data_IF_354004968327
#
_entry.id   IF_354004968327
#
_cell.length_a   1.000
_cell.length_b   1.000
_cell.length_c   1.000
_cell.angle_alpha   90.00
_cell.angle_beta   90.00
_cell.angle_gamma   90.00
#
_symmetry.space_group_name_H-M   'P 1'
#
loop_
_entity.id
_entity.type
_entity.pdbx_description
1 polymer ?
#
# COMPACT_ATOMS: atom_id res chain seq x y z
N UNK A 1 47.57 -5.56 41.30
CA UNK A 1 46.47 -4.78 41.85
C UNK A 1 45.89 -4.43 40.74
N UNK A 2 44.75 -4.87 40.26
CA UNK A 2 43.70 -4.35 38.90
C UNK A 2 42.57 -4.33 39.64
N UNK A 3 41.95 -2.92 39.70
CA UNK A 3 40.69 -2.44 39.84
C UNK A 3 40.61 -1.29 39.19
N UNK A 4 39.65 -0.54 38.13
CA UNK A 4 38.51 -1.45 38.32
C UNK A 4 37.29 -0.50 37.13
N UNK A 5 37.79 -0.30 36.08
CA UNK A 5 36.87 0.66 35.32
C UNK A 5 35.54 -0.31 34.86
N UNK A 6 34.62 0.19 35.60
CA UNK A 6 33.26 -0.72 35.64
C UNK A 6 32.51 0.24 34.28
N UNK A 7 32.96 -0.70 32.88
CA UNK A 7 31.65 -0.48 31.70
C UNK A 7 30.41 -0.74 31.99
N UNK A 8 30.27 -0.07 32.48
CA UNK A 8 28.41 -0.17 32.11
C UNK A 8 27.98 -1.03 30.99
N UNK A 9 26.85 -1.80 31.07
CA UNK A 9 26.36 -2.76 30.16
C UNK A 9 25.92 -1.65 28.81
N UNK A 10 26.63 -1.96 27.63
CA UNK A 10 25.94 -1.64 26.53
C UNK A 10 24.88 -2.51 26.54
N UNK A 11 23.84 -1.33 26.11
CA UNK A 11 22.60 -1.17 25.21
C UNK A 11 22.78 -1.94 24.09
N UNK A 12 22.83 -3.26 24.43
CA UNK A 12 22.36 -4.34 23.12
C UNK A 12 20.79 -4.85 23.77
N UNK A 13 20.14 -4.54 23.08
CA UNK A 13 18.86 -5.11 22.60
C UNK A 13 17.30 -4.47 23.18
N UNK A 14 17.40 -3.50 22.79
CA UNK A 14 15.58 -2.96 22.99
C UNK A 14 15.48 -2.91 21.44
N UNK A 15 15.19 -3.61 20.57
CA UNK A 15 14.64 -3.85 18.94
C UNK A 15 12.87 -3.19 19.51
N UNK A 16 12.80 -2.07 19.26
CA UNK A 16 11.59 -1.28 20.00
C UNK A 16 10.41 -2.01 19.28
N UNK A 17 9.63 -2.90 20.08
CA UNK A 17 8.79 -3.70 19.17
C UNK A 17 7.34 -2.62 18.38
N UNK A 18 7.95 -2.89 17.04
CA UNK A 18 7.03 -2.10 16.39
C UNK A 18 5.46 -2.10 16.55
N UNK A 19 4.58 -1.43 16.90
CA UNK A 19 3.13 -2.07 17.02
C UNK A 19 2.30 -2.58 16.13
N UNK A 20 2.45 -1.59 14.99
CA UNK A 20 1.82 -2.30 13.68
C UNK A 20 3.16 -2.51 12.22
N UNK A 21 2.06 -2.89 11.15
CA UNK A 21 2.91 -3.02 10.18
C UNK A 21 2.32 -2.10 8.72
N UNK A 22 3.00 -1.68 8.09
CA UNK A 22 2.85 -1.50 6.80
C UNK A 22 2.65 -2.00 5.44
N UNK A 23 1.61 -2.21 4.19
CA UNK A 23 1.67 -2.23 3.11
C UNK A 23 1.84 -1.58 1.88
N UNK A 24 2.59 -1.49 1.42
CA UNK A 24 2.44 -0.75 -0.16
C UNK A 24 2.12 -1.15 -1.11
N UNK A 25 0.97 -0.50 -1.49
CA UNK A 25 0.54 -1.31 -2.57
C UNK A 25 0.51 -0.25 -4.03
N UNK A 26 1.73 -0.64 -5.21
CA UNK A 26 1.75 -0.25 -5.96
C UNK A 26 0.86 -0.50 -7.35
N UNK A 27 0.83 0.43 -7.94
CA UNK A 27 0.47 -0.21 -9.32
C UNK A 27 1.68 0.06 -10.60
N UNK A 28 1.19 -0.02 -11.83
CA UNK A 28 1.42 -0.10 -13.27
C UNK A 28 0.99 1.12 -13.63
N UNK A 29 1.66 1.58 -15.27
CA UNK A 29 0.83 2.42 -15.51
C UNK A 29 -0.49 1.68 -16.39
N UNK A 30 -1.26 2.69 -16.54
CA UNK A 30 -2.37 2.40 -17.49
C UNK A 30 -3.79 1.54 -16.68
N UNK A 31 -4.20 2.06 -15.04
CA UNK A 31 -4.95 2.12 -14.35
C UNK A 31 -5.45 0.28 -14.39
N UNK A 32 -4.56 -0.48 -13.07
CA UNK A 32 -4.22 -1.96 -13.35
C UNK A 32 -5.64 -2.10 -11.93
N UNK A 33 -5.97 -1.13 -11.62
CA UNK A 33 -6.80 -1.42 -10.44
C UNK A 33 -5.56 -1.24 -8.81
N UNK A 34 -5.02 -0.26 -9.14
CA UNK A 34 -4.33 -0.35 -7.29
C UNK A 34 -5.04 0.24 -6.28
N UNK A 35 -5.65 1.24 -6.45
CA UNK A 35 -6.54 2.18 -5.51
C UNK A 35 -7.75 0.94 -5.36
N UNK A 36 -8.44 0.23 -5.99
CA UNK A 36 -9.28 -0.84 -5.61
C UNK A 36 -8.90 -2.17 -5.08
N UNK A 37 -7.19 -2.10 -5.15
CA UNK A 37 -6.65 -3.67 -4.47
C UNK A 37 -6.47 -2.84 -3.18
N UNK A 38 -6.03 -2.04 -3.08
CA UNK A 38 -5.85 -1.11 -1.74
C UNK A 38 -6.72 -1.47 -0.87
N UNK A 39 -8.04 -0.50 -1.27
CA UNK A 39 -9.50 -0.38 -0.58
C UNK A 39 -9.77 -1.46 -0.30
N UNK A 40 -9.84 -2.51 -1.11
CA UNK A 40 -10.24 -4.07 -0.85
C UNK A 40 -9.70 -4.84 0.06
N UNK A 41 -7.98 -4.56 -0.16
CA UNK A 41 -7.58 -5.16 1.33
C UNK A 41 -8.16 -4.80 3.00
N UNK A 42 -7.81 -3.38 3.03
CA UNK A 42 -8.05 -2.71 3.83
C UNK A 42 -9.63 -2.41 4.43
N UNK A 43 -10.41 -3.15 3.97
CA UNK A 43 -11.95 -3.78 4.08
C UNK A 43 -11.70 -4.76 4.48
N UNK A 44 -10.76 -6.12 4.23
CA UNK A 44 -10.66 -7.26 4.60
C UNK A 44 -10.19 -7.45 6.20
N UNK A 45 -9.50 -6.64 6.49
CA UNK A 45 -8.68 -6.22 7.96
C UNK A 45 -8.88 -4.72 9.00
N UNK A 46 -8.89 -5.01 9.84
CA UNK A 46 -8.55 -3.39 10.85
C UNK A 46 -7.60 -3.04 10.39
N UNK A 47 -7.30 -2.12 9.37
CA UNK A 47 -6.44 -1.30 8.49
C UNK A 47 -6.92 0.18 8.86
N UNK A 48 -5.66 1.42 8.43
CA UNK A 48 -5.95 2.55 8.21
C UNK A 48 -5.44 2.33 6.79
N UNK A 49 -6.55 2.61 5.90
CA UNK A 49 -6.29 2.93 4.24
C UNK A 49 -5.39 4.21 4.08
N UNK A 50 -3.85 4.37 3.49
CA UNK A 50 -3.57 6.38 2.70
C UNK A 50 -3.37 6.21 1.89
N UNK A 51 -4.18 7.71 1.40
CA UNK A 51 -3.67 7.84 0.22
C UNK A 51 -2.61 8.13 -0.47
N UNK A 52 -1.47 7.63 -0.85
CA UNK A 52 0.40 8.50 -1.49
C UNK A 52 0.57 8.11 -2.73
N UNK A 53 -0.76 7.81 -3.50
CA UNK A 53 -0.87 8.34 -5.04
C UNK A 53 -0.38 9.52 -5.27
N UNK A 54 0.33 10.28 -5.39
CA UNK A 54 1.24 11.13 -5.80
C UNK A 54 1.02 11.47 -7.58
N UNK A 55 -0.31 11.05 -8.39
CA UNK A 55 -0.33 11.53 -9.71
C UNK A 55 -1.84 11.89 -9.98
N UNK A 56 -2.69 12.25 -8.51
CA UNK A 56 -3.80 13.02 -8.44
C UNK A 56 -4.59 11.41 -8.47
N UNK A 57 -4.64 10.91 -7.31
CA UNK A 57 -5.41 9.84 -6.54
C UNK A 57 -7.05 10.04 -6.72
N UNK A 58 -7.63 8.90 -6.84
CA UNK A 58 -9.15 8.87 -7.08
C UNK A 58 -10.15 8.06 -5.58
N UNK A 59 -9.58 8.43 -4.38
CA UNK A 59 -9.59 7.83 -3.54
C UNK A 59 -11.17 8.94 -2.49
N UNK A 60 -10.52 10.06 -3.18
CA UNK A 60 -11.62 10.77 -2.20
C UNK A 60 -12.99 11.12 -3.38
N UNK A 61 -13.26 10.77 -4.53
CA UNK A 61 -14.46 10.41 -5.83
C UNK A 61 -14.95 9.59 -5.12
N UNK A 62 -14.75 8.39 -4.65
CA UNK A 62 -15.40 6.92 -4.10
C UNK A 62 -15.53 7.05 -2.99
N UNK A 63 -14.88 7.38 -1.96
CA UNK A 63 -15.58 8.11 -0.66
C UNK A 63 -15.64 9.32 -0.73
N UNK A 64 -17.21 9.03 -0.59
CA UNK A 64 -18.14 9.91 -0.60
C UNK A 64 -18.44 10.64 0.94
N UNK A 65 -17.72 10.25 1.86
CA UNK A 65 -17.48 11.22 3.07
C UNK A 65 -17.65 12.58 2.77
N UNK A 66 -18.31 13.11 4.04
CA UNK A 66 -18.64 14.83 4.35
C UNK A 66 -16.92 15.29 4.15
N UNK A 67 -16.91 16.66 4.54
CA UNK A 67 -16.19 17.65 4.36
C UNK A 67 -14.55 17.21 4.89
N UNK A 68 -13.71 16.69 4.24
CA UNK A 68 -12.05 16.52 4.87
C UNK A 68 -12.25 17.46 6.12
N UNK A 69 -11.43 16.32 7.24
CA UNK A 69 -10.90 17.40 8.86
C UNK A 69 -9.77 17.04 8.88
N UNK A 70 -8.90 16.57 8.01
CA UNK A 70 -7.67 16.45 8.08
C UNK A 70 -7.08 15.63 6.85
N UNK A 71 -5.60 15.07 6.55
CA UNK A 71 -5.47 14.49 5.50
C UNK A 71 -3.92 13.89 6.13
N UNK A 72 -3.30 13.33 4.81
CA UNK A 72 -1.66 12.64 4.98
C UNK A 72 -0.55 14.25 5.38
N UNK A 73 -1.05 15.22 4.45
CA UNK A 73 0.00 16.39 4.79
C UNK A 73 -0.28 17.21 6.09
N UNK A 74 -1.65 17.06 6.65
CA UNK A 74 -1.46 17.36 8.62
C UNK A 74 -0.94 16.57 8.98
N UNK A 75 -0.86 15.06 8.88
CA UNK A 75 -0.49 14.01 9.40
C UNK A 75 1.18 14.29 9.55
N UNK A 76 1.69 14.88 8.11
CA UNK A 76 3.07 14.87 8.35
C UNK A 76 3.62 16.13 8.81
N UNK A 77 2.93 16.95 8.91
CA UNK A 77 3.02 18.50 9.70
C UNK A 77 3.28 17.71 11.65
N UNK A 78 2.32 17.55 11.66
CA UNK A 78 1.87 16.93 13.19
C UNK A 78 2.90 15.69 13.86
N UNK A 79 3.56 14.78 12.66
CA UNK A 79 4.32 13.99 12.99
C UNK A 79 5.77 14.71 13.14
N UNK A 80 5.90 15.74 12.45
CA UNK A 80 7.21 16.66 12.59
C UNK A 80 7.58 17.44 13.51
N UNK A 81 6.08 17.52 14.35
CA UNK A 81 6.00 18.29 15.88
C UNK A 81 6.41 17.44 16.81
N UNK A 82 7.02 17.94 17.84
CA UNK A 82 6.99 17.71 19.10
C UNK A 82 5.59 17.32 20.27
N UNK A 83 5.01 18.09 19.81
CA UNK A 83 4.02 18.30 20.50
C UNK A 83 2.75 17.13 21.40
N UNK A 84 3.21 16.16 20.39
CA UNK A 84 2.72 14.98 21.05
C UNK A 84 1.30 14.23 20.58
N UNK A 85 0.48 15.44 19.62
CA UNK A 85 -1.09 14.95 19.66
C UNK A 85 -1.47 14.32 18.04
N UNK A 86 -0.51 13.59 17.92
CA UNK A 86 -0.79 12.80 16.80
C UNK A 86 -2.39 11.54 17.09
N UNK A 87 -2.43 11.32 17.78
CA UNK A 87 -3.60 10.12 18.06
C UNK A 87 -4.64 11.07 18.34
N UNK A 88 -5.04 12.14 19.34
CA UNK A 88 -6.59 13.37 19.18
C UNK A 88 -6.54 13.66 17.67
N UNK A 89 -5.38 13.81 17.02
CA UNK A 89 -5.75 14.38 15.77
C UNK A 89 -6.40 13.19 15.06
N UNK A 90 -5.54 11.89 14.66
CA UNK A 90 -6.10 10.82 14.00
C UNK A 90 -7.81 10.40 14.27
N UNK A 91 -7.78 10.54 15.60
CA UNK A 91 -9.44 9.96 15.80
C UNK A 91 -10.31 10.84 15.85
N UNK A 92 -10.14 12.03 15.17
CA UNK A 92 -11.04 13.16 15.09
C UNK A 92 -11.24 12.98 13.22
N UNK A 93 -9.86 12.71 13.00
CA UNK A 93 -9.83 13.02 11.30
C UNK A 93 -10.00 11.59 10.56
N UNK A 94 -9.96 10.25 11.07
CA UNK A 94 -10.32 9.14 10.46
C UNK A 94 -12.16 9.04 11.33
N UNK A 95 -12.69 9.49 10.32
CA UNK A 95 -14.45 9.19 10.90
C UNK A 95 -15.16 8.04 10.15
N UNK A 96 -15.48 7.51 10.83
CA UNK A 96 -15.79 6.12 10.32
C UNK A 96 -17.24 6.54 9.03
N UNK A 97 -16.50 6.24 8.24
CA UNK A 97 -17.58 5.94 6.30
C UNK A 97 -18.28 4.64 6.55
N UNK A 98 -19.14 4.61 7.05
CA UNK A 98 -20.27 3.15 6.27
C UNK A 98 -19.75 2.43 5.03
N UNK A 99 -19.37 1.29 5.57
CA UNK A 99 -18.73 0.31 4.30
C UNK A 99 -17.48 0.88 3.85
N UNK A 100 -16.72 1.58 4.51
CA UNK A 100 -15.23 1.68 3.97
C UNK A 100 -14.31 1.95 4.67
N UNK A 101 -13.04 1.30 4.63
CA UNK A 101 -11.65 1.20 5.81
C UNK A 101 -11.54 2.71 6.64
N UNK A 102 -11.32 2.93 7.51
CA UNK A 102 -10.88 4.25 8.33
C UNK A 102 -9.57 4.62 7.17
N UNK A 103 -9.96 5.78 6.39
CA UNK A 103 -8.70 6.37 4.90
C UNK A 103 -8.48 7.49 5.34
N UNK A 104 -7.10 7.65 5.38
CA UNK A 104 -6.26 9.37 5.34
C UNK A 104 -6.00 9.71 4.09
N UNK A 105 -6.53 10.65 3.59
CA UNK A 105 -6.65 11.05 2.22
C UNK A 105 -5.46 11.86 1.93
N UNK A 106 -4.91 11.95 0.63
CA UNK A 106 -3.84 12.75 -0.13
C UNK A 106 -3.86 14.41 0.20
N UNK A 107 -3.58 15.20 -0.01
CA UNK A 107 -3.48 16.49 -0.43
C UNK A 107 -4.32 17.21 -0.82
N UNK A 108 -5.42 18.06 -0.81
CA UNK A 108 -6.36 18.36 -1.65
C UNK A 108 -5.78 18.90 -2.53
N UNK A 109 -4.93 20.02 -2.42
CA UNK A 109 -4.34 21.13 -3.45
C UNK A 109 -2.73 20.38 -4.10
N UNK A 110 -2.93 19.51 -5.03
CA UNK A 110 -1.66 18.31 -5.05
C UNK A 110 -0.31 19.18 -5.89
N UNK A 111 -0.74 20.19 -6.72
CA UNK A 111 0.30 20.77 -7.50
C UNK A 111 0.85 21.37 -6.53
N UNK A 112 0.36 22.35 -5.64
CA UNK A 112 0.82 22.98 -4.21
C UNK A 112 1.93 22.29 -2.67
N UNK A 113 1.10 21.57 -2.84
CA UNK A 113 1.00 20.28 -1.28
C UNK A 113 2.56 19.01 -1.63
N UNK A 114 2.77 18.66 -3.03
CA UNK A 114 3.48 17.39 -3.14
C UNK A 114 5.04 18.09 -2.59
N UNK A 115 5.00 19.32 -2.98
CA UNK A 115 6.67 19.23 -2.09
C UNK A 115 7.11 19.16 -0.71
N UNK A 116 6.30 18.93 -0.29
CA UNK A 116 6.14 18.70 1.93
C UNK A 116 6.40 17.72 1.91
N UNK A 117 5.19 17.02 1.12
CA UNK A 117 5.55 15.48 1.22
C UNK A 117 6.74 14.42 0.54
N UNK A 118 7.33 15.41 -0.29
CA UNK A 118 8.24 14.59 -0.83
C UNK A 118 10.04 15.17 -0.56
N UNK A 119 9.34 16.09 0.45
CA UNK A 119 10.46 16.15 1.41
C UNK A 119 11.22 14.30 1.74
N UNK A 120 12.57 14.34 2.65
CA UNK A 120 12.90 12.89 2.26
C UNK A 120 12.52 12.81 4.14
N UNK A 121 12.14 11.62 4.40
CA UNK A 121 11.63 11.68 5.87
C UNK A 121 9.78 11.60 6.14
N UNK A 122 9.30 12.18 5.35
CA UNK A 122 8.19 13.15 5.67
C UNK A 122 7.22 11.99 5.55
N UNK A 123 7.40 11.07 4.45
CA UNK A 123 6.43 9.69 4.34
C UNK A 123 6.68 8.96 5.58
N UNK A 124 7.65 8.77 5.52
CA UNK A 124 8.41 8.00 6.56
C UNK A 124 7.98 7.96 8.25
N UNK A 125 7.92 9.12 8.36
CA UNK A 125 7.64 9.68 9.81
C UNK A 125 6.41 9.28 9.83
N UNK A 126 5.26 9.79 8.85
CA UNK A 126 3.94 10.06 8.65
C UNK A 126 3.50 7.98 9.52
N UNK A 127 4.67 7.45 8.34
CA UNK A 127 3.89 5.64 8.53
C UNK A 127 4.29 5.40 9.87
N UNK A 128 5.23 6.18 10.47
CA UNK A 128 5.77 5.68 11.98
C UNK A 128 4.73 6.07 12.98
N UNK A 129 4.29 7.05 12.96
CA UNK A 129 3.41 7.94 13.49
C UNK A 129 2.19 7.02 13.52
N UNK A 130 1.84 6.44 12.33
CA UNK A 130 0.14 5.88 12.40
C UNK A 130 0.44 4.19 12.59
N UNK A 131 2.06 3.71 12.70
CA UNK A 131 2.35 2.30 13.02
C UNK A 131 1.57 2.21 14.73
N UNK A 132 1.89 3.50 15.57
CA UNK A 132 1.93 3.69 17.27
C UNK A 132 0.42 3.14 17.09
N UNK A 133 -1.06 3.84 15.91
CA UNK A 133 -1.82 3.92 16.37
C UNK A 133 -2.98 2.40 15.47
N UNK A 134 -2.17 2.13 14.57
CA UNK A 134 -3.02 1.17 13.63
C UNK A 134 -2.21 0.01 13.80
N UNK A 135 -2.73 -1.32 13.95
CA UNK A 135 -2.15 -2.77 13.39
C UNK A 135 -1.53 -2.63 12.37
N UNK A 136 -2.12 -1.92 11.35
CA UNK A 136 -2.05 -1.94 9.70
C UNK A 136 -2.24 -0.59 9.30
N UNK A 137 -1.25 -0.37 8.44
CA UNK A 137 -1.36 0.42 7.22
C UNK A 137 -1.42 0.22 5.77
N UNK A 138 -2.23 0.46 5.28
CA UNK A 138 -1.88 0.20 3.87
C UNK A 138 -1.91 1.20 3.33
N UNK A 139 -0.63 1.46 2.40
CA UNK A 139 -0.64 2.97 1.33
C UNK A 139 -1.43 2.86 0.05
N UNK A 140 -1.96 3.35 -0.61
CA UNK A 140 -2.41 3.04 -2.04
C UNK A 140 -1.14 4.20 -2.59
N UNK A 141 -0.67 3.74 -3.80
CA UNK A 141 0.68 4.19 -4.21
C UNK A 141 -0.07 4.56 -5.71
N UNK A 142 0.41 5.49 -6.33
CA UNK A 142 0.57 6.02 -8.33
C UNK A 142 1.63 4.73 -8.86
N UNK A 143 1.80 5.01 -10.20
CA UNK A 143 2.70 3.90 -10.36
C UNK A 143 4.30 4.75 -10.42
N UNK A 144 4.26 5.70 -10.89
CA UNK A 144 5.40 6.40 -10.92
C UNK A 144 6.47 6.58 -9.61
N UNK A 145 7.66 5.78 -10.43
CA UNK A 145 9.15 5.49 -10.08
C UNK A 145 10.41 6.11 -9.82
N UNK A 146 10.55 6.28 -10.94
CA UNK A 146 11.12 6.97 -12.07
C UNK A 146 10.74 8.37 -13.21
N UNK A 147 11.34 9.12 -12.98
CA UNK A 147 11.10 10.05 -14.46
C UNK A 147 12.63 10.07 -14.99
N UNK A 148 12.76 9.75 -16.39
CA UNK A 148 14.25 9.82 -17.12
C UNK A 148 15.27 9.62 -15.88
N UNK A 149 16.50 10.82 -16.25
CA UNK A 149 17.16 10.36 -15.08
C UNK A 149 17.35 11.19 -13.70
N UNK A 150 15.73 11.90 -13.09
CA UNK A 150 15.29 12.38 -11.93
C UNK A 150 14.52 11.70 -11.55
N UNK A 151 14.10 12.10 -10.25
CA UNK A 151 13.00 11.82 -9.04
C UNK A 151 11.98 13.02 -8.75
N UNK A 152 11.14 12.66 -9.85
CA UNK A 152 10.39 13.87 -9.50
C UNK A 152 10.11 13.92 -8.05
N UNK A 153 8.68 15.21 -7.37
CA UNK A 153 8.24 14.94 -6.05
C UNK A 153 7.66 13.52 -6.38
N UNK A 154 6.45 13.07 -6.68
CA UNK A 154 5.49 11.93 -6.93
C UNK A 154 6.45 10.63 -6.80
N UNK A 155 7.41 10.54 -7.48
CA UNK A 155 8.17 9.28 -7.46
C UNK A 155 9.31 9.27 -6.03
N UNK A 156 9.81 10.37 -5.50
CA UNK A 156 9.93 10.52 -3.96
C UNK A 156 9.16 9.95 -3.17
N UNK A 157 7.55 10.60 -2.75
CA UNK A 157 6.85 9.79 -1.97
C UNK A 157 6.74 8.58 -2.38
N UNK A 158 6.05 7.99 -3.33
CA UNK A 158 6.28 6.10 -3.61
C UNK A 158 7.19 5.51 -3.46
N UNK A 159 8.83 6.43 -3.61
CA UNK A 159 10.22 5.21 -3.31
C UNK A 159 10.26 5.22 -1.50
N UNK A 160 9.65 6.56 -1.09
CA UNK A 160 10.04 6.50 0.34
C UNK A 160 8.30 5.32 0.50
N UNK A 161 7.97 5.37 0.67
CA UNK A 161 6.62 4.40 1.23
C UNK A 161 7.14 2.96 0.78
N UNK A 162 7.43 2.79 -0.57
CA UNK A 162 8.19 1.31 -0.65
C UNK A 162 9.27 1.09 0.45
N UNK A 163 10.12 1.97 1.04
CA UNK A 163 11.13 1.53 1.28
C UNK A 163 10.71 1.45 3.00
N UNK A 164 9.75 2.00 3.44
CA UNK A 164 9.09 2.40 5.03
C UNK A 164 8.36 0.86 5.02
N UNK A 165 7.48 0.66 3.81
CA UNK A 165 6.79 -0.49 4.13
C UNK A 165 7.43 -1.77 4.95
N UNK A 166 6.86 -2.64 5.44
CA UNK A 166 7.22 -4.10 5.80
C UNK A 166 7.17 -4.97 4.63
N UNK A 167 5.96 -5.06 3.65
CA UNK A 167 6.06 -5.95 1.92
C UNK A 167 5.76 -4.68 1.35
N UNK A 168 5.48 -5.03 0.15
CA UNK A 168 5.07 -4.07 -1.25
C UNK A 168 4.00 -5.48 -2.18
N UNK A 169 2.61 -4.86 -2.11
CA UNK A 169 2.09 -5.60 -3.21
C UNK A 169 2.11 -4.39 -5.04
N UNK A 170 2.94 -5.72 -6.05
CA UNK A 170 2.41 -5.02 -7.02
C UNK A 170 1.63 -5.30 -7.75
N UNK A 171 0.41 -4.63 -8.59
CA UNK A 171 -0.40 -4.49 -8.56
C UNK A 171 -0.98 -4.71 -10.67
N UNK A 172 -0.42 -5.40 -10.85
CA UNK A 172 -0.19 -6.21 -12.79
C UNK A 172 -2.14 -5.71 -13.12
N UNK A 173 -1.77 -4.97 -14.30
CA UNK A 173 -3.08 -5.34 -15.26
C UNK A 173 -3.48 -6.56 -15.93
N UNK A 174 -3.95 -7.29 -16.04
CA UNK A 174 -4.24 -8.44 -17.23
C UNK A 174 -4.38 -8.00 -18.51
N UNK A 175 -3.87 -6.86 -18.84
CA UNK A 175 -3.92 -6.39 -20.32
C UNK A 175 -2.84 -6.08 -21.02
N UNK A 176 -2.58 -6.46 -22.06
CA UNK A 176 -1.03 -6.79 -23.25
C UNK A 176 0.04 -5.33 -22.46
N UNK A 177 -0.44 -4.02 -22.78
CA UNK A 177 -0.10 -2.98 -22.63
C UNK A 177 0.80 -3.21 -20.99
N UNK A 178 -0.16 -3.40 -19.94
CA UNK A 178 -0.37 -3.36 -18.49
C UNK A 178 0.97 -4.47 -18.06
N UNK A 179 0.96 -5.77 -18.52
CA UNK A 179 2.10 -6.30 -18.77
C UNK A 179 3.62 -6.27 -18.53
N UNK A 180 3.42 -5.23 -19.94
CA UNK A 180 5.11 -4.57 -20.08
C UNK A 180 5.35 -3.72 -19.07
N UNK A 181 4.23 -3.02 -18.87
CA UNK A 181 4.74 -2.42 -17.76
C UNK A 181 5.04 -2.52 -16.28
N UNK A 182 4.01 -4.19 -16.22
CA UNK A 182 4.66 -4.57 -14.57
C UNK A 182 5.73 -4.84 -14.56
N UNK A 183 6.05 -5.89 -15.99
CA UNK A 183 7.80 -6.19 -15.66
C UNK A 183 8.80 -5.15 -15.60
N UNK A 184 8.37 -4.15 -16.34
CA UNK A 184 9.62 -2.85 -15.95
C UNK A 184 9.50 -2.76 -14.51
N UNK A 185 8.50 -2.46 -13.45
CA UNK A 185 8.21 -1.99 -12.50
C UNK A 185 8.80 -2.72 -11.53
N UNK A 186 8.42 -3.92 -11.96
CA UNK A 186 9.19 -5.02 -11.14
C UNK A 186 10.65 -5.00 -11.15
N UNK A 187 11.21 -4.81 -11.86
CA UNK A 187 12.63 -4.51 -12.63
C UNK A 187 12.81 -3.14 -11.47
N UNK A 188 12.59 -2.22 -11.85
CA UNK A 188 12.48 -0.82 -10.53
C UNK A 188 12.75 -1.22 -9.15
N UNK A 189 11.90 -2.24 -8.33
CA UNK A 189 11.55 -2.76 -7.16
C UNK A 189 12.62 -3.44 -7.17
N UNK A 190 13.28 -4.26 -7.77
CA UNK A 190 14.42 -4.62 -7.10
C UNK A 190 15.86 -4.67 -7.55
N UNK A 191 15.70 -4.06 -8.89
CA UNK A 191 16.72 -3.10 -9.69
C UNK A 191 17.05 -1.82 -8.24
N UNK A 192 16.81 -0.77 -9.06
CA UNK A 192 17.00 0.63 -8.52
C UNK A 192 16.78 0.42 -7.16
N UNK A 193 15.63 0.06 -6.81
CA UNK A 193 15.12 0.15 -5.30
C UNK A 193 16.00 -0.68 -4.31
N UNK A 194 16.16 -2.29 -4.91
CA UNK A 194 16.96 -3.17 -4.00
C UNK A 194 16.26 -3.72 -2.79
N UNK A 195 14.57 -3.54 -3.36
CA UNK A 195 13.98 -4.45 -2.98
C UNK A 195 14.11 -5.98 -2.42
N UNK A 196 14.25 -6.49 -1.11
CA UNK A 196 14.90 -7.91 -0.99
C UNK A 196 13.29 -9.09 -1.93
N UNK A 197 13.12 -9.62 -2.55
CA UNK A 197 12.00 -10.57 -3.31
C UNK A 197 11.35 -11.02 -2.05
N UNK A 198 11.39 -10.99 -1.36
CA UNK A 198 10.72 -11.88 -0.29
C UNK A 198 9.64 -11.01 0.25
N UNK A 199 9.97 -9.37 0.50
CA UNK A 199 9.00 -8.04 0.14
C UNK A 199 8.02 -7.98 -0.45
N UNK A 200 8.55 -8.62 -1.83
CA UNK A 200 7.41 -8.24 -3.24
C UNK A 200 6.51 -9.38 -3.44
N UNK A 201 4.99 -9.13 -4.03
CA UNK A 201 4.19 -10.02 -3.91
C UNK A 201 3.51 -9.39 -5.07
N UNK A 202 3.18 -10.08 -5.86
CA UNK A 202 2.50 -10.02 -7.34
C UNK A 202 1.50 -10.44 -7.68
N UNK A 203 0.86 -9.39 -8.06
CA UNK A 203 -0.56 -9.59 -7.82
C UNK A 203 -1.04 -8.92 -10.04
N UNK A 204 -1.74 -10.00 -10.34
CA UNK A 204 -2.38 -9.62 -11.72
C UNK A 204 -3.78 -9.89 -11.30
N UNK A 205 -4.40 -8.70 -11.91
CA UNK A 205 -5.48 -8.06 -11.27
C UNK A 205 -6.44 -7.95 -12.63
N UNK A 206 -8.01 -8.25 -12.80
CA UNK A 206 -9.27 -8.57 -14.35
C UNK A 206 -8.60 -9.24 -15.02
N UNK A 207 -8.17 -10.59 -14.46
CA UNK A 207 -8.31 -11.79 -15.28
C UNK A 207 -9.32 -11.98 -15.87
N UNK A 208 -9.89 -12.71 -16.95
CA UNK A 208 -11.23 -12.80 -17.52
C UNK A 208 -11.73 -11.73 -17.78
N UNK A 209 -11.45 -10.57 -17.84
CA UNK A 209 -12.40 -9.36 -18.29
C UNK A 209 -12.16 -8.58 -19.98
N UNK A 210 -13.00 -8.02 -19.91
CA UNK A 210 -12.73 -7.26 -20.92
C UNK A 210 -11.53 -6.97 -21.71
N UNK A 211 -11.02 -7.12 -22.68
CA UNK A 211 -9.42 -7.12 -23.27
C UNK A 211 -8.37 -8.21 -22.46
N UNK A 212 -9.08 -8.40 -21.31
CA UNK A 212 -7.71 -8.75 -20.82
C UNK A 212 -7.24 -10.30 -21.62
N UNK A 213 -5.65 -10.95 -21.77
CA UNK A 213 -4.67 -11.62 -21.91
C UNK A 213 -5.38 -13.33 -21.61
N UNK A 214 -5.53 -14.18 -22.34
CA UNK A 214 -5.39 -15.46 -21.95
C UNK A 214 -4.91 -15.77 -20.61
N UNK A 215 -5.51 -16.72 -19.61
CA UNK A 215 -4.95 -17.00 -18.44
C UNK A 215 -3.42 -17.62 -18.78
N UNK A 216 -3.61 -18.56 -19.66
CA UNK A 216 -2.31 -19.22 -19.95
C UNK A 216 -1.15 -18.72 -20.24
N UNK A 217 -1.48 -17.84 -21.54
CA UNK A 217 -0.39 -16.41 -21.52
C UNK A 217 0.51 -15.96 -20.73
N UNK A 218 -0.96 -15.63 -20.03
CA UNK A 218 -0.06 -14.76 -18.67
C UNK A 218 0.70 -15.85 -17.90
N UNK A 219 0.43 -16.40 -17.84
CA UNK A 219 1.39 -18.14 -16.78
C UNK A 219 2.33 -17.77 -17.27
N UNK A 220 2.37 -17.50 -18.63
CA UNK A 220 3.87 -18.41 -19.44
C UNK A 220 4.48 -17.03 -19.86
N UNK A 221 4.47 -15.92 -19.80
CA UNK A 221 4.52 -14.20 -19.38
C UNK A 221 5.17 -14.04 -18.35
N UNK A 222 4.42 -14.46 -17.28
CA UNK A 222 5.36 -14.04 -15.57
C UNK A 222 6.13 -15.16 -15.40
N UNK A 223 5.94 -16.16 -15.44
CA UNK A 223 7.14 -17.19 -15.08
C UNK A 223 8.26 -16.76 -15.69
N UNK A 224 8.92 -16.71 -16.85
CA UNK A 224 9.74 -16.56 -17.47
C UNK A 224 9.97 -15.04 -16.73
N UNK A 225 9.54 -14.02 -16.64
CA UNK A 225 9.93 -12.35 -15.87
C UNK A 225 10.19 -13.00 -14.60
N UNK A 226 9.64 -13.83 -13.61
CA UNK A 226 9.14 -13.77 -12.02
C UNK A 226 10.79 -15.04 -12.13
N UNK A 227 11.20 -15.52 -12.69
CA UNK A 227 12.04 -17.03 -12.33
C UNK A 227 13.25 -16.15 -12.05
N UNK A 228 13.81 -14.68 -12.63
CA UNK A 228 14.74 -14.18 -12.35
C UNK A 228 14.67 -13.55 -10.75
N UNK A 229 14.10 -12.98 -10.36
CA UNK A 229 14.04 -12.55 -9.35
C UNK A 229 13.34 -13.85 -7.68
N UNK A 230 13.51 -14.96 -7.75
CA UNK A 230 12.77 -15.61 -7.15
C UNK A 230 11.29 -15.62 -7.28
N UNK A 231 10.68 -14.93 -8.01
CA UNK A 231 9.15 -14.63 -7.29
C UNK A 231 8.00 -15.58 -8.35
N UNK A 232 7.55 -15.48 -7.73
CA UNK A 232 5.55 -16.08 -8.51
C UNK A 232 4.49 -15.15 -8.18
N UNK A 233 3.74 -15.44 -9.14
CA UNK A 233 2.23 -14.57 -8.78
C UNK A 233 1.60 -15.18 -7.83
N UNK A 234 1.49 -14.05 -7.12
CA UNK A 234 1.28 -14.15 -5.43
C UNK A 234 -0.51 -14.77 -5.48
N UNK A 235 -1.43 -13.67 -6.51
CA UNK A 235 -2.54 -13.83 -6.33
C UNK A 235 -2.81 -13.06 -8.00
N UNK A 236 -4.43 -13.65 -8.19
CA UNK A 236 -4.46 -13.88 -9.48
C UNK A 236 -6.51 -13.04 -9.30
N UNK A 237 -6.62 -12.06 -9.69
CA UNK A 237 -7.61 -11.34 -9.14
C UNK A 237 -8.60 -11.13 -10.23
N UNK A 238 -9.88 -12.04 -10.30
CA UNK A 238 -10.63 -12.25 -11.49
C UNK A 238 -11.50 -10.89 -11.26
N UNK A 239 -12.11 -10.89 -12.89
CA UNK A 239 -12.78 -9.88 -13.35
C UNK A 239 -14.51 -9.98 -12.63
N UNK A 240 -14.71 -9.09 -11.85
CA UNK A 240 -16.11 -9.76 -10.89
C UNK A 240 -17.13 -8.24 -11.03
N UNK A 241 -17.62 -8.86 -12.82
CA UNK A 241 -18.77 -8.05 -13.16
C UNK A 241 -20.02 -7.51 -12.36
N UNK A 242 -20.27 -9.26 -11.18
CA UNK A 242 -21.34 -8.45 -10.02
C UNK A 242 -20.92 -7.33 -9.07
N UNK A 243 -19.28 -6.90 -8.73
CA UNK A 243 -18.94 -6.59 -7.82
C UNK A 243 -18.95 -5.01 -8.26
N UNK A 244 -18.51 -4.56 -9.82
CA UNK A 244 -18.20 -3.60 -10.59
C UNK A 244 -20.05 -3.14 -10.35
N UNK A 245 -20.76 -3.70 -10.97
CA UNK A 245 -21.72 -3.20 -11.51
C UNK A 245 -23.06 -2.74 -9.71
N UNK A 246 -22.14 -3.50 -8.32
CA UNK A 246 -22.91 -2.88 -7.07
C UNK A 246 -21.94 -1.93 -6.45
N UNK A 247 -20.83 -1.97 -6.88
CA UNK A 247 -19.42 -0.73 -6.50
C UNK A 247 -19.97 0.53 -6.85
N UNK A 248 -20.47 0.42 -8.51
CA UNK A 248 -20.77 1.76 -9.20
C UNK A 248 -21.99 2.50 -8.41
N UNK A 249 -22.91 1.82 -7.95
CA UNK A 249 -24.25 2.11 -7.06
C UNK A 249 -24.08 2.34 -5.68
N UNK A 250 -23.38 1.94 -5.09
CA UNK A 250 -22.92 2.31 -3.63
C UNK A 250 -21.52 2.74 -3.25
N UNK A 251 -20.89 3.34 -4.31
CA UNK A 251 -19.15 3.65 -3.63
C UNK A 251 -18.37 2.39 -3.19
N UNK A 252 -18.67 1.27 -2.77
CA UNK A 252 -17.91 0.45 -1.91
C UNK A 252 -16.63 -0.09 -2.81
N UNK A 253 -15.62 -0.83 -1.98
CA UNK A 253 -14.91 -1.43 -2.72
C UNK A 253 -15.13 -2.75 -3.34
N UNK A 254 -14.74 -3.25 -4.32
CA UNK A 254 -15.18 -5.14 -4.63
C UNK A 254 -15.34 -6.17 -4.00
N UNK A 255 -14.88 -5.88 -2.69
CA UNK A 255 -14.70 -7.22 -1.82
C UNK A 255 -15.19 -6.94 -1.13
N UNK A 256 -15.97 -5.71 -1.14
CA UNK A 256 -17.36 -5.32 0.24
C UNK A 256 -18.65 -6.10 -0.82
N UNK A 257 -18.35 -5.08 -1.89
CA UNK A 257 -19.51 -4.90 -2.83
C UNK A 257 -20.27 -6.59 -3.21
N UNK A 258 -19.42 -7.54 -2.89
CA UNK A 258 -19.52 -8.88 -3.43
C UNK A 258 -18.35 -9.43 -2.36
N UNK A 259 -18.72 -9.77 -0.93
CA UNK A 259 -17.92 -10.72 -0.20
C UNK A 259 -17.74 -12.08 -0.39
N UNK A 260 -18.64 -12.96 -1.22
CA UNK A 260 -18.54 -14.32 -1.64
C UNK A 260 -18.33 -14.15 -3.03
N UNK A 261 -17.76 -13.03 -3.78
CA UNK A 261 -17.45 -13.14 -5.20
C UNK A 261 -16.05 -13.91 -5.48
N UNK A 262 -16.04 -14.42 -6.62
CA UNK A 262 -14.74 -14.92 -7.15
C UNK A 262 -13.75 -13.74 -6.76
N UNK A 263 -13.61 -12.17 -6.71
CA UNK A 263 -12.57 -11.32 -6.75
C UNK A 263 -12.49 -11.72 -4.89
N UNK A 264 -13.30 -11.21 -3.90
CA UNK A 264 -13.08 -11.04 -2.52
C UNK A 264 -12.63 -12.83 -2.16
N UNK A 265 -12.64 -13.65 -2.68
CA UNK A 265 -11.75 -15.37 -2.48
C UNK A 265 -10.45 -15.13 -2.84
N UNK A 266 -10.21 -15.12 -4.16
CA UNK A 266 -8.81 -14.65 -4.68
C UNK A 266 -8.28 -13.64 -3.41
N UNK A 267 -8.64 -12.73 -3.27
CA UNK A 267 -8.02 -11.60 -2.11
C UNK A 267 -8.18 -11.96 -0.95
N UNK A 268 -8.63 -12.79 -0.24
CA UNK A 268 -8.78 -13.88 1.19
C UNK A 268 -7.08 -14.44 1.07
N UNK A 269 -7.22 -15.69 -0.35
CA UNK A 269 -6.08 -16.20 -0.66
C UNK A 269 -4.53 -15.34 -0.60
N UNK A 270 -4.70 -14.12 -1.06
CA UNK A 270 -3.71 -13.09 -0.83
C UNK A 270 -3.37 -12.71 0.15
N UNK A 271 -4.17 -12.22 1.02
CA UNK A 271 -4.16 -11.75 2.61
C UNK A 271 -3.53 -13.30 3.46
N UNK A 272 -3.68 -14.08 3.35
CA UNK A 272 -3.33 -15.35 3.75
C UNK A 272 -1.74 -15.89 3.69
N UNK A 273 -0.96 -15.06 2.48
CA UNK A 273 -0.08 -15.62 2.17
C UNK A 273 0.74 -13.98 3.06
N UNK A 274 0.45 -13.03 2.48
CA UNK A 274 1.15 -12.07 3.22
C UNK A 274 0.90 -11.40 4.74
N UNK A 275 0.09 -12.63 5.55
CA UNK A 275 -0.07 -12.82 6.75
C UNK A 275 1.04 -14.07 7.27
N UNK A 276 1.54 -15.19 6.02
CA UNK A 276 2.38 -15.88 6.39
C UNK A 276 4.03 -15.35 6.57
N UNK A 277 3.60 -14.08 5.85
CA UNK A 277 5.01 -14.10 4.91
C UNK A 277 5.58 -12.90 6.04
N UNK A 278 4.74 -11.97 6.64
CA UNK A 278 4.87 -10.59 7.53
C UNK A 278 4.62 -10.66 9.06
N UNK A 279 5.71 -10.42 9.51
CA UNK A 279 5.23 -11.09 10.86
C UNK A 279 4.80 -10.10 11.72
N UNK A 280 4.85 -9.21 11.24
CA UNK A 280 4.28 -7.48 11.45
C UNK A 280 2.45 -7.91 11.02
N UNK A 281 2.04 -8.11 10.27
CA UNK A 281 0.95 -8.12 9.68
C UNK A 281 0.06 -9.52 10.50
N UNK A 282 0.63 -10.24 10.97
CA UNK A 282 0.36 -11.75 11.68
C UNK A 282 0.09 -10.75 13.00
N UNK A 283 0.69 -10.09 13.45
CA UNK A 283 0.24 -9.46 14.58
C UNK A 283 -1.22 -8.44 14.67
N UNK A 284 -0.92 -7.85 14.28
CA UNK A 284 -1.91 -6.89 13.61
C UNK A 284 -3.28 -7.82 14.32
N UNK A 285 -4.16 -8.81 13.81
CA UNK A 285 -5.23 -9.29 13.71
C UNK A 285 -5.33 -9.94 15.40
N UNK A 286 -3.86 -10.35 16.56
CA UNK A 286 -4.26 -10.68 17.44
C UNK A 286 -4.39 -9.74 18.63
N UNK A 287 -4.42 -8.30 18.27
CA UNK A 287 -4.51 -7.19 19.06
C UNK A 287 -6.00 -6.63 19.26
N UNK A 288 -7.08 -7.18 18.88
CA UNK A 288 -8.28 -7.21 18.70
C UNK A 288 -8.96 -8.15 19.05
#
# INVERSE_FOLDING_TARGET
>A
MLDGLNAGPTARGQVSRRSGAALAVIGTKGAPGTSECAASLAERWPAVLVELDALGGALDLRFAGGPRRGGLLELVRAAGSADGVVGELLERWLADADGWPPVLLGPPEFERDLSELAHPGAVSNALAALRSHFPLIICDLGFLLAEGMHTGPAACIHREALLSADAVVLVIGARGQQIGHGIAQLGLLLGPLALPPERVFVVVNGCGGPASVSRQSLELTFAAALAEGGLAVNAWLPWDKRALARTARRGYPLARAHLRGPYARALTGLLDQLRSAVPGIARAEASF
#
